data_IF_978060060405
#
_entry.id   IF_978060060405
#
_cell.length_a   1.000
_cell.length_b   1.000
_cell.length_c   1.000
_cell.angle_alpha   90.00
_cell.angle_beta   90.00
_cell.angle_gamma   90.00
#
_symmetry.space_group_name_H-M   'P 1'
#
loop_
_entity.id
_entity.type
_entity.pdbx_description
1 polymer ?
#
# COMPACT_ATOMS: atom_id res chain seq x y z
N UNK A 1 -7.60 -7.12 4.83
CA UNK A 1 -8.23 -5.90 4.18
C UNK A 1 -7.15 -4.95 3.85
N UNK A 2 -7.50 -4.79 2.18
CA UNK A 2 -6.39 -4.02 1.18
C UNK A 2 -7.23 -2.27 1.59
N UNK A 3 -6.65 -1.26 1.42
CA UNK A 3 -7.33 0.27 1.43
C UNK A 3 -6.13 1.14 0.87
N UNK A 4 -6.76 1.66 0.13
CA UNK A 4 -5.53 2.65 -0.79
C UNK A 4 -6.44 4.18 -0.66
N UNK A 5 -5.45 5.01 0.76
CA UNK A 5 -5.78 6.31 1.15
C UNK A 5 -5.58 7.48 0.23
N UNK A 6 -6.15 8.16 -0.78
CA UNK A 6 -5.82 9.21 -1.29
C UNK A 6 -5.17 10.60 -0.11
N UNK A 7 -4.06 11.09 -0.58
CA UNK A 7 -3.05 12.18 0.05
C UNK A 7 -2.84 12.76 -1.11
N UNK A 8 -4.32 13.72 -1.01
CA UNK A 8 -4.78 14.42 -2.58
C UNK A 8 -3.76 16.05 -1.99
N UNK A 9 -3.39 15.98 -0.74
CA UNK A 9 -2.45 16.95 -0.85
C UNK A 9 -1.31 17.31 -0.80
N UNK A 10 -0.72 16.31 -1.03
CA UNK A 10 0.60 15.71 -2.16
C UNK A 10 0.53 15.61 -3.14
N UNK A 11 0.43 16.34 -4.29
CA UNK A 11 0.12 16.28 -5.68
C UNK A 11 1.41 16.75 -6.44
N UNK A 12 1.69 16.53 -7.86
CA UNK A 12 2.53 16.44 -8.62
C UNK A 12 2.46 16.28 -10.17
N UNK A 13 2.20 17.62 -10.49
CA UNK A 13 1.22 17.84 -11.75
C UNK A 13 -0.06 17.30 -11.35
N UNK A 14 -0.60 15.97 -12.39
CA UNK A 14 -1.29 15.31 -12.42
C UNK A 14 -1.74 14.06 -11.56
N UNK A 15 -0.55 14.22 -10.62
CA UNK A 15 -0.32 12.78 -10.07
C UNK A 15 -0.98 13.02 -8.16
N UNK A 16 -1.50 12.09 -7.66
CA UNK A 16 -1.98 12.03 -6.33
C UNK A 16 -1.07 11.53 -5.89
N UNK A 17 -0.23 11.76 -4.48
CA UNK A 17 0.24 10.55 -3.62
C UNK A 17 -0.77 9.86 -2.66
N UNK A 18 -0.82 8.52 -2.43
CA UNK A 18 -1.60 7.73 -1.63
C UNK A 18 -0.57 6.73 -0.74
N UNK A 19 -1.27 6.67 0.18
CA UNK A 19 -0.64 5.21 1.12
C UNK A 19 -1.57 4.14 0.88
N UNK A 20 -0.86 3.11 1.01
CA UNK A 20 -1.49 1.79 1.24
C UNK A 20 -1.83 1.07 2.76
N UNK A 21 -2.79 0.94 3.05
CA UNK A 21 -2.99 0.36 4.54
C UNK A 21 -3.69 -1.37 4.05
N UNK A 22 -2.80 -1.78 5.04
CA UNK A 22 -3.08 -3.17 4.82
C UNK A 22 -3.04 -3.79 6.42
N UNK A 23 -4.40 -4.76 6.77
CA UNK A 23 -4.82 -5.72 7.58
C UNK A 23 -4.34 -7.02 7.31
N UNK A 24 -3.69 -7.79 7.90
CA UNK A 24 -3.52 -9.38 8.21
C UNK A 24 -3.73 -9.85 9.85
N UNK A 25 -4.29 -11.05 9.72
CA UNK A 25 -4.29 -11.73 10.58
C UNK A 25 -3.23 -12.56 10.80
N UNK A 26 -2.23 -12.93 12.04
CA UNK A 26 -1.82 -13.82 12.58
C UNK A 26 -2.48 -14.36 13.81
N UNK A 27 -1.34 -15.21 14.17
CA UNK A 27 -1.92 -16.61 15.42
C UNK A 27 -2.02 -15.39 16.66
N UNK A 28 -0.86 -14.62 16.88
CA UNK A 28 -0.74 -13.19 17.65
C UNK A 28 -2.26 -12.04 17.81
N UNK A 29 -2.74 -12.78 16.85
CA UNK A 29 -4.00 -11.34 16.41
C UNK A 29 -3.91 -10.72 15.15
N UNK A 30 -4.42 -9.40 15.05
CA UNK A 30 -4.94 -8.91 14.57
C UNK A 30 -4.43 -7.40 13.85
N UNK A 31 -3.03 -7.00 12.94
CA UNK A 31 -1.89 -6.54 12.61
C UNK A 31 -1.84 -5.58 11.09
N UNK A 32 -2.22 -4.31 11.81
CA UNK A 32 -2.51 -3.51 10.70
C UNK A 32 -0.92 -2.42 10.17
N UNK A 33 -1.00 -2.53 8.58
CA UNK A 33 0.62 -2.12 8.50
C UNK A 33 0.32 -1.07 7.41
N UNK A 34 1.06 -0.05 7.67
CA UNK A 34 0.92 0.88 6.10
C UNK A 34 2.26 1.05 5.75
N UNK A 35 1.95 1.50 3.80
CA UNK A 35 3.30 1.88 3.24
C UNK A 35 3.93 3.16 3.46
N UNK A 36 4.87 3.67 2.67
CA UNK A 36 4.73 4.59 2.15
C UNK A 36 3.75 5.47 1.39
N UNK A 37 4.14 6.54 0.67
CA UNK A 37 3.52 7.48 0.03
C UNK A 37 4.06 6.87 -0.74
N UNK A 38 2.94 6.60 -1.88
CA UNK A 38 2.88 6.17 -3.26
C UNK A 38 2.68 7.07 -4.44
N UNK A 39 3.46 7.52 -5.68
CA UNK A 39 2.54 8.43 -6.51
C UNK A 39 1.68 7.76 -8.11
N UNK A 40 0.24 7.60 -7.24
CA UNK A 40 -0.63 7.51 -8.29
C UNK A 40 -0.78 8.75 -9.40
N UNK A 41 -1.11 7.76 -10.73
CA UNK A 41 -0.66 8.48 -11.99
C UNK A 41 -2.76 9.06 -11.84
N UNK A 42 -3.14 9.54 -12.59
CA UNK A 42 -4.62 9.60 -12.87
C UNK A 42 -5.47 8.15 -13.86
N UNK A 43 -4.43 7.73 -14.69
CA UNK A 43 -4.48 6.54 -15.02
C UNK A 43 -4.69 5.16 -14.77
N UNK A 44 -4.01 5.26 -13.28
CA UNK A 44 -4.00 4.26 -12.35
C UNK A 44 -5.26 4.29 -11.69
N UNK A 45 -6.08 2.60 -11.80
CA UNK A 45 -6.86 2.15 -11.42
C UNK A 45 -6.75 1.12 -10.52
N UNK A 46 -8.09 0.45 -9.10
CA UNK A 46 -7.23 -0.26 -8.50
C UNK A 46 -7.33 -1.64 -9.14
N UNK A 47 -7.44 -1.87 -10.54
CA UNK A 47 -7.42 -3.15 -11.21
C UNK A 47 -5.92 -3.87 -11.40
N UNK A 48 -4.98 -2.43 -12.44
CA UNK A 48 -3.90 -2.03 -12.36
C UNK A 48 -3.04 -2.24 -11.36
N UNK A 49 -3.28 -1.96 -10.43
CA UNK A 49 -2.50 -2.40 -8.84
C UNK A 49 -2.17 -3.23 -8.01
N UNK A 50 -1.00 -3.50 -8.35
CA UNK A 50 -0.95 -5.12 -7.07
C UNK A 50 0.00 -4.68 -5.91
N UNK A 51 -0.26 -5.55 -4.78
CA UNK A 51 0.52 -5.02 -3.99
C UNK A 51 1.33 -6.27 -3.17
N UNK A 52 2.66 -5.90 -2.90
CA UNK A 52 3.37 -7.23 -2.43
C UNK A 52 3.34 -6.84 -0.56
N UNK A 53 3.21 -7.75 0.41
CA UNK A 53 3.54 -7.91 1.40
C UNK A 53 4.76 -8.59 2.23
N UNK A 54 5.59 -7.60 2.45
CA UNK A 54 6.81 -8.64 3.58
C UNK A 54 6.93 -8.53 4.63
N UNK A 55 6.78 -9.80 5.46
CA UNK A 55 6.31 -9.87 7.01
C UNK A 55 7.40 -10.83 7.56
N UNK A 56 8.26 -9.83 8.31
CA UNK A 56 9.34 -10.97 8.94
C UNK A 56 8.81 -11.83 10.03
N UNK A 57 8.68 -13.05 9.96
CA UNK A 57 7.59 -14.06 11.03
C UNK A 57 8.40 -13.81 12.40
N UNK A 58 9.86 -13.26 12.74
CA UNK A 58 10.27 -12.80 13.92
C UNK A 58 9.59 -11.97 14.93
N UNK A 59 9.08 -10.92 13.52
CA UNK A 59 8.73 -9.76 14.20
C UNK A 59 7.98 -8.93 13.23
N UNK A 60 6.51 -8.97 13.22
CA UNK A 60 5.42 -8.46 12.92
C UNK A 60 5.73 -7.03 12.68
N UNK A 61 5.93 -5.89 13.62
CA UNK A 61 6.17 -4.87 13.46
C UNK A 61 6.75 -4.53 12.22
N UNK A 62 8.23 -5.33 11.55
CA UNK A 62 9.31 -4.96 10.81
C UNK A 62 8.22 -5.93 9.08
N UNK A 63 7.08 -4.93 9.17
CA UNK A 63 6.69 -5.56 7.48
C UNK A 63 7.04 -4.29 6.77
N UNK A 64 7.53 -4.68 5.20
CA UNK A 64 7.17 -3.82 4.28
C UNK A 64 6.20 -3.74 3.42
N UNK A 65 5.78 -2.87 3.02
CA UNK A 65 4.36 -2.78 1.71
C UNK A 65 4.53 -2.04 0.81
N UNK A 66 4.91 -3.03 -0.24
CA UNK A 66 5.32 -2.22 -1.69
C UNK A 66 3.85 -2.24 -2.55
N UNK A 67 3.74 -1.23 -3.61
CA UNK A 67 2.51 -1.13 -4.15
C UNK A 67 3.01 -0.72 -5.69
N UNK A 68 3.10 -1.94 -6.63
CA UNK A 68 3.59 -2.11 -7.72
C UNK A 68 2.40 -2.10 -8.79
N UNK A 69 2.76 -1.41 -10.42
CA UNK A 69 1.56 -1.43 -11.77
C UNK A 69 1.53 -2.78 -12.26
N UNK A 70 0.55 -3.50 -12.51
CA UNK A 70 1.03 -4.86 -13.31
C UNK A 70 1.47 -4.28 -14.81
N UNK A 71 2.37 -4.81 -15.03
CA UNK A 71 2.83 -5.11 -16.87
C UNK A 71 1.69 -5.41 -17.44
N UNK A 72 1.35 -4.65 -18.29
CA UNK A 72 0.19 -4.71 -19.33
C UNK A 72 0.83 -5.35 -20.76
#
# INVERSE_FOLDING_TARGET
MISIIPSPWVRIGSYVTALVECSYKTDKGDYIVRSGYHLLSPFDTKENLCLKIYVTRTNFDKSIVELFRRDN
#
